data_IF_284720177071
#
_entry.id   IF_284720177071
#
_cell.length_a   1.000
_cell.length_b   1.000
_cell.length_c   1.000
_cell.angle_alpha   90.00
_cell.angle_beta   90.00
_cell.angle_gamma   90.00
#
_symmetry.space_group_name_H-M   'P 1'
#
loop_
_entity.id
_entity.type
_entity.pdbx_description
1 polymer ?
#
# COMPACT_ATOMS: atom_id res chain seq x y z
N UNK A 1 -2.60 -8.11 -22.78
CA UNK A 1 -3.64 -7.53 -21.65
C UNK A 1 -3.04 -6.27 -20.96
N UNK A 2 -4.56 -5.56 -20.74
CA UNK A 2 -4.58 -4.31 -19.67
C UNK A 2 -4.31 -4.68 -18.74
N UNK A 3 -2.91 -4.14 -18.50
CA UNK A 3 -2.75 -4.54 -16.39
C UNK A 3 -3.14 -3.22 -15.90
N UNK A 4 -3.72 -3.28 -14.89
CA UNK A 4 -3.05 -2.21 -13.59
C UNK A 4 -2.17 -2.77 -12.88
N UNK A 5 -1.89 -1.44 -11.86
CA UNK A 5 -1.65 -1.72 -10.58
C UNK A 5 -2.23 -0.98 -9.70
N UNK A 6 -2.49 -1.10 -8.34
CA UNK A 6 -3.41 -0.80 -7.49
C UNK A 6 -2.37 0.00 -6.48
N UNK A 7 -2.32 0.90 -5.77
CA UNK A 7 -1.15 1.53 -4.57
C UNK A 7 -2.42 2.31 -3.62
N UNK A 8 -2.00 2.95 -2.45
CA UNK A 8 -2.34 3.16 -1.09
C UNK A 8 -1.29 3.88 -0.80
N UNK A 9 -0.07 4.27 -1.24
CA UNK A 9 1.66 4.52 -0.39
C UNK A 9 2.17 5.53 -1.45
N UNK A 10 3.68 5.15 -1.07
CA UNK A 10 4.67 6.17 -1.82
C UNK A 10 4.68 5.83 -3.14
N UNK A 11 4.38 4.59 -3.81
CA UNK A 11 3.86 4.29 -5.18
C UNK A 11 3.35 5.12 -5.99
N UNK A 12 2.25 6.07 -5.34
CA UNK A 12 1.70 6.89 -5.54
C UNK A 12 2.36 8.27 -6.06
N UNK A 13 3.51 8.66 -5.69
CA UNK A 13 3.86 9.54 -5.43
C UNK A 13 6.06 9.54 -5.57
N UNK A 14 6.15 8.48 -6.03
CA UNK A 14 7.35 7.45 -6.13
C UNK A 14 7.17 6.08 -6.68
N UNK A 15 6.64 6.11 -7.90
CA UNK A 15 6.30 4.99 -8.96
C UNK A 15 7.44 4.07 -9.47
N UNK A 16 8.89 4.51 -9.34
CA UNK A 16 9.71 4.11 -10.54
C UNK A 16 10.70 2.98 -9.37
N UNK A 17 10.42 1.82 -10.00
CA UNK A 17 10.77 1.59 -11.83
C UNK A 17 9.30 1.30 -12.27
N UNK A 18 8.37 1.11 -11.59
CA UNK A 18 6.82 1.26 -12.11
C UNK A 18 7.31 1.84 -13.47
N UNK A 19 7.05 1.74 -14.72
CA UNK A 19 5.89 2.03 -16.09
C UNK A 19 4.70 2.34 -16.51
N UNK A 20 4.43 3.28 -15.93
CA UNK A 20 2.78 3.82 -15.48
C UNK A 20 2.48 4.11 -17.03
N UNK A 21 1.37 3.20 -18.02
CA UNK A 21 0.81 4.12 -19.20
C UNK A 21 -0.38 5.10 -18.83
N UNK A 22 -0.99 4.91 -17.53
CA UNK A 22 -1.63 6.19 -17.04
C UNK A 22 -1.12 7.19 -16.06
N UNK A 23 -1.71 8.29 -15.86
CA UNK A 23 -1.85 8.77 -14.55
C UNK A 23 -2.64 7.48 -13.34
N UNK A 24 -2.36 8.30 -11.84
CA UNK A 24 -2.87 7.62 -10.69
C UNK A 24 -4.04 7.97 -10.63
N UNK A 25 -5.39 7.45 -10.36
CA UNK A 25 -6.60 7.64 -10.47
C UNK A 25 -7.26 7.10 -9.10
N UNK A 26 -8.00 8.30 -8.53
CA UNK A 26 -8.54 7.84 -7.08
C UNK A 26 -9.50 6.89 -6.91
N UNK A 27 -10.05 5.90 -7.63
CA UNK A 27 -11.14 5.41 -7.55
C UNK A 27 -11.53 3.79 -7.88
N UNK A 28 -10.14 3.68 -6.95
CA UNK A 28 -9.93 1.82 -7.15
C UNK A 28 -11.10 1.32 -6.19
N UNK A 29 -10.42 -0.10 -6.47
CA UNK A 29 -11.30 -1.05 -4.84
C UNK A 29 -11.53 -0.50 -3.46
N UNK A 30 -11.97 -0.43 -2.60
CA UNK A 30 -12.07 -0.15 -1.07
C UNK A 30 -11.46 -1.33 -0.76
N UNK A 31 -10.52 -0.94 0.17
CA UNK A 31 -9.28 -2.08 0.47
C UNK A 31 -8.98 -1.82 2.16
N UNK A 32 -9.06 -3.13 2.75
CA UNK A 32 -8.71 -2.60 4.36
C UNK A 32 -7.30 -2.40 4.50
N UNK A 33 -6.86 -1.34 4.83
CA UNK A 33 -5.54 -0.78 5.13
C UNK A 33 -5.69 0.29 5.91
N UNK A 34 -4.30 -0.08 6.58
CA UNK A 34 -3.86 0.47 7.62
C UNK A 34 -2.22 0.95 8.08
N UNK A 35 -2.62 2.00 8.57
CA UNK A 35 -0.26 2.62 8.68
C UNK A 35 -0.20 1.33 10.14
N UNK A 36 0.34 -0.23 9.45
CA UNK A 36 0.81 -1.01 10.71
C UNK A 36 2.20 -1.64 9.80
N UNK A 37 2.78 -1.06 9.44
CA UNK A 37 3.91 -1.84 8.80
C UNK A 37 5.17 -0.55 9.45
N UNK A 38 6.15 -0.82 10.07
CA UNK A 38 7.00 -0.37 10.30
C UNK A 38 8.20 -0.99 9.11
N UNK A 39 9.10 0.15 8.74
CA UNK A 39 10.21 -0.58 7.45
C UNK A 39 11.70 -0.69 8.43
N UNK A 40 12.32 -1.65 7.74
CA UNK A 40 13.88 -1.44 8.13
C UNK A 40 14.46 -0.52 7.62
N UNK A 41 14.38 -0.12 7.32
CA UNK A 41 14.93 0.92 6.15
C UNK A 41 14.60 2.43 6.41
N UNK A 42 13.56 2.54 6.42
CA UNK A 42 13.16 3.74 6.70
C UNK A 42 12.24 3.86 8.34
N UNK A 43 12.07 5.09 9.05
CA UNK A 43 11.19 5.34 10.24
C UNK A 43 9.77 5.84 9.83
N UNK A 44 9.47 4.88 8.77
CA UNK A 44 8.08 5.42 8.74
C UNK A 44 7.62 4.25 8.97
N UNK A 45 6.02 4.43 9.25
CA UNK A 45 4.70 3.47 9.75
C UNK A 45 4.01 3.83 7.96
N UNK A 46 4.60 2.66 7.31
CA UNK A 46 3.74 2.39 6.27
C UNK A 46 2.14 2.14 6.33
N UNK A 47 1.46 2.28 5.10
CA UNK A 47 -0.12 1.65 4.74
C UNK A 47 0.25 0.29 4.16
N UNK A 48 -0.15 -0.58 4.64
CA UNK A 48 -0.84 -2.52 4.49
C UNK A 48 -1.87 -2.79 4.39
N UNK A 49 -2.22 -3.69 3.60
CA UNK A 49 -3.37 -3.96 3.95
C UNK A 49 -3.41 -5.00 5.36
N UNK A 50 -4.35 -4.80 6.55
CA UNK A 50 -4.43 -5.04 7.73
C UNK A 50 -6.63 -5.45 7.66
N UNK A 51 -6.73 -6.61 7.34
CA UNK A 51 -7.91 -7.29 7.31
C UNK A 51 -9.23 -6.82 8.49
N UNK A 52 -8.65 -6.28 9.67
CA UNK A 52 -9.54 -5.63 10.81
C UNK A 52 -10.24 -4.68 10.47
N UNK A 53 -9.33 -3.65 9.32
CA UNK A 53 -9.62 -2.07 9.49
C UNK A 53 -10.65 -2.01 8.16
N UNK A 54 -11.59 -1.12 8.29
CA UNK A 54 -12.63 -0.38 7.39
C UNK A 54 -11.72 -0.53 6.13
N UNK A 55 -12.39 -0.57 4.94
CA UNK A 55 -12.41 -0.49 3.74
C UNK A 55 -12.00 0.79 3.41
N UNK A 56 -10.99 1.06 2.40
CA UNK A 56 -10.70 3.11 2.32
C UNK A 56 -10.16 2.48 1.00
N UNK A 57 -10.76 3.95 -0.05
CA UNK A 57 -10.76 4.11 -1.76
C UNK A 57 -8.76 3.16 -1.63
N UNK A 58 -8.28 2.96 -2.90
CA UNK A 58 -7.58 2.94 -3.26
C UNK A 58 -7.05 4.02 -4.37
N UNK A 59 -5.88 4.07 -4.95
CA UNK A 59 -4.91 4.64 -6.26
C UNK A 59 -4.58 3.17 -7.43
N UNK A 60 -5.41 3.46 -8.22
CA UNK A 60 -4.89 2.61 -9.57
C UNK A 60 -4.32 3.30 -10.77
N UNK A 61 -3.15 2.77 -11.76
CA UNK A 61 -2.88 2.99 -12.57
C UNK A 61 -2.78 1.96 -13.95
N UNK A 62 -2.48 2.34 -15.11
CA UNK A 62 -2.25 1.12 -16.09
C UNK A 62 -1.00 0.92 -16.03
N UNK A 63 -0.36 -0.19 -16.23
CA UNK A 63 1.13 -0.70 -16.70
C UNK A 63 1.51 -0.47 -17.88
N UNK A 64 2.64 -0.01 -18.23
CA UNK A 64 3.15 0.04 -20.04
C UNK A 64 3.88 -1.87 -19.43
N UNK A 65 2.94 -2.56 -19.87
CA UNK A 65 3.53 -3.70 -20.15
C UNK A 65 2.15 -4.52 -20.19
N UNK A 66 2.03 -5.34 -21.34
CA UNK A 66 0.77 -7.04 -21.35
C UNK A 66 1.36 -8.16 -20.73
N UNK A 67 2.29 -8.02 -19.92
CA UNK A 67 2.82 -9.50 -19.64
C UNK A 67 2.90 -9.20 -17.71
N UNK A 68 1.96 -10.07 -17.19
CA UNK A 68 1.64 -9.92 -15.76
C UNK A 68 2.72 -10.64 -14.90
N UNK A 69 3.83 -11.24 -15.27
CA UNK A 69 5.07 -11.50 -14.64
C UNK A 69 6.04 -10.46 -15.07
N UNK A 70 6.21 -9.38 -16.05
CA UNK A 70 6.43 -8.49 -15.66
C UNK A 70 6.32 -7.09 -15.36
N UNK A 71 5.26 -7.17 -14.79
CA UNK A 71 4.17 -6.49 -14.20
C UNK A 71 4.83 -6.44 -12.40
N UNK A 72 4.27 -7.82 -12.23
CA UNK A 72 5.15 -8.26 -10.79
C UNK A 72 6.04 -8.21 -10.78
N UNK A 73 6.84 -7.92 -11.30
CA UNK A 73 8.80 -7.87 -11.34
C UNK A 73 8.68 -6.54 -11.31
N UNK A 74 8.02 -5.56 -12.09
CA UNK A 74 8.24 -4.27 -11.34
C UNK A 74 8.13 -3.34 -10.59
N UNK A 75 7.20 -4.00 -9.92
CA UNK A 75 6.30 -4.44 -8.15
C UNK A 75 7.92 -4.57 -7.63
N UNK A 76 8.01 -5.27 -7.63
CA UNK A 76 8.90 -6.35 -6.88
C UNK A 76 9.77 -5.62 -6.44
N UNK A 77 10.78 -5.20 -7.86
CA UNK A 77 11.63 -3.93 -7.46
C UNK A 77 11.27 -3.00 -7.10
N UNK A 78 10.47 -2.24 -7.14
CA UNK A 78 9.74 -1.00 -6.37
C UNK A 78 9.75 -1.40 -4.90
N UNK A 79 9.08 -2.21 -4.56
CA UNK A 79 8.96 -2.65 -3.15
C UNK A 79 9.83 -3.11 -2.36
N UNK A 80 10.88 -3.96 -3.28
CA UNK A 80 12.54 -4.79 -2.54
C UNK A 80 11.55 -5.77 -2.08
N UNK A 81 10.37 -5.98 -2.33
CA UNK A 81 10.23 -7.41 -2.25
C UNK A 81 11.32 -8.61 -2.79
N UNK A 82 11.65 -9.55 -1.43
CA UNK A 82 12.09 -11.02 -2.23
C UNK A 82 11.85 -11.43 -2.73
N UNK A 83 12.51 -12.31 -3.91
CA UNK A 83 12.59 -13.06 -4.79
C UNK A 83 11.88 -14.56 -3.87
N UNK A 84 12.32 -14.80 -3.00
CA UNK A 84 11.55 -16.33 -2.02
C UNK A 84 10.04 -15.45 -1.36
N UNK A 85 9.78 -13.96 -1.61
CA UNK A 85 8.73 -14.15 -1.21
C UNK A 85 7.85 -13.34 -2.42
N UNK A 86 7.39 -14.09 -3.22
CA UNK A 86 6.55 -14.02 -4.20
C UNK A 86 5.21 -13.45 -3.90
N UNK A 87 4.61 -14.02 -3.14
CA UNK A 87 3.14 -13.88 -2.20
C UNK A 87 2.89 -12.96 -1.73
N UNK A 88 3.92 -11.89 -1.70
CA UNK A 88 3.98 -10.56 -1.17
C UNK A 88 3.70 -9.27 -2.64
N UNK A 89 3.77 -9.83 -3.70
CA UNK A 89 3.26 -9.58 -4.59
C UNK A 89 1.79 -9.63 -5.31
N UNK A 90 1.04 -9.46 -4.37
CA UNK A 90 -0.71 -9.46 -5.10
C UNK A 90 -0.63 -9.87 -6.48
N UNK A 91 -0.92 -10.89 -7.55
CA UNK A 91 -1.41 -10.61 -8.44
C UNK A 91 -2.64 -11.25 -8.98
N UNK A 92 -3.91 -10.72 -10.11
CA UNK A 92 -4.84 -11.68 -10.86
C UNK A 92 -4.54 -11.34 -12.40
N UNK A 93 -4.17 -12.65 -12.81
CA UNK A 93 -3.88 -13.68 -12.71
C UNK A 93 -2.84 -14.09 -11.75
N UNK A 94 -2.81 -14.58 -10.84
CA UNK A 94 -1.47 -15.23 -9.93
C UNK A 94 -1.02 -16.39 -10.61
N UNK A 95 0.30 -16.81 -11.25
CA UNK A 95 1.18 -17.60 -11.86
C UNK A 95 1.62 -18.52 -10.99
N UNK A 96 1.75 -18.21 -9.30
CA UNK A 96 2.01 -18.72 -8.56
C UNK A 96 0.59 -19.83 -7.79
N UNK A 97 -0.60 -19.36 -8.27
CA UNK A 97 -1.74 -19.46 -7.57
C UNK A 97 -2.12 -19.54 -5.60
N UNK A 98 -1.41 -18.60 -5.28
CA UNK A 98 -1.53 -17.87 -4.28
C UNK A 98 -3.24 -17.16 -4.45
N UNK A 99 -3.72 -17.65 -2.87
CA UNK A 99 -5.18 -16.88 -2.70
C UNK A 99 -4.74 -15.80 -1.74
N UNK A 100 -5.50 -14.37 -2.06
CA UNK A 100 -5.45 -13.23 -1.56
C UNK A 100 -6.80 -12.89 -0.84
N UNK A 101 -7.48 -14.19 -0.78
CA UNK A 101 -8.92 -14.04 -0.09
C UNK A 101 -10.03 -12.77 -0.26
N UNK A 102 -10.80 -12.45 0.80
CA UNK A 102 -11.39 -11.61 0.55
C UNK A 102 -10.84 -9.89 -0.22
N UNK A 103 -9.42 -9.80 -0.26
CA UNK A 103 -8.62 -8.96 -0.86
C UNK A 103 -9.00 -8.90 -2.17
N UNK A 104 -8.43 -10.81 -2.66
CA UNK A 104 -8.31 -11.05 -4.01
C UNK A 104 -10.06 -10.55 -4.68
N UNK A 105 -10.93 -11.60 -3.80
CA UNK A 105 -12.56 -11.33 -4.32
C UNK A 105 -12.64 -9.97 -4.81
N UNK A 106 -12.68 -8.64 -3.85
CA UNK A 106 -13.14 -7.78 -4.26
C UNK A 106 -12.07 -7.06 -5.27
N UNK A 107 -10.98 -7.06 -5.60
CA UNK A 107 -10.19 -7.03 -6.82
C UNK A 107 -10.37 -7.51 -7.80
N UNK A 108 -11.30 -8.79 -7.60
CA UNK A 108 -11.19 -9.32 -9.08
C UNK A 108 -12.78 -9.26 -9.69
N UNK A 109 -13.54 -8.22 -8.59
CA UNK A 109 -14.72 -7.75 -8.46
C UNK A 109 -15.01 -6.71 -9.49
N UNK A 110 -14.08 -5.44 -9.36
CA UNK A 110 -13.44 -4.40 -9.66
C UNK A 110 -12.74 -4.18 -10.91
N UNK A 111 -12.14 -5.33 -11.00
CA UNK A 111 -10.90 -5.87 -12.18
C UNK A 111 -12.21 -6.02 -13.61
N UNK A 112 -13.39 -6.79 -13.18
CA UNK A 112 -14.47 -7.31 -13.78
C UNK A 112 -15.04 -6.07 -14.55
N UNK A 113 -15.41 -5.18 -13.55
CA UNK A 113 -16.07 -3.40 -13.82
C UNK A 113 -15.55 -2.88 -14.54
N UNK A 114 -14.27 -2.60 -14.88
CA UNK A 114 -13.38 -1.99 -15.66
C UNK A 114 -12.86 -2.65 -16.96
N UNK A 115 -13.29 -3.86 -16.74
CA UNK A 115 -12.12 -4.63 -18.13
C UNK A 115 -11.53 -4.48 -18.03
N UNK A 116 -10.35 -4.67 -16.99
CA UNK A 116 -8.99 -5.12 -16.86
C UNK A 116 -8.82 -6.58 -16.82
N UNK A 117 -7.57 -7.23 -17.23
CA UNK A 117 -7.35 -8.31 -17.98
C UNK A 117 -6.48 -8.60 -17.10
N UNK A 118 -5.65 -8.18 -15.69
CA UNK A 118 -4.29 -8.37 -14.90
C UNK A 118 -4.40 -6.79 -13.92
N UNK A 119 -4.09 -7.40 -12.74
CA UNK A 119 -4.06 -6.44 -11.39
C UNK A 119 -2.74 -6.79 -11.20
N UNK A 120 -1.80 -6.03 -10.54
CA UNK A 120 -1.12 -6.58 -9.35
C UNK A 120 -1.14 -5.25 -7.77
N UNK A 121 -0.66 -5.75 -7.16
CA UNK A 121 -0.17 -5.08 -5.49
C UNK A 121 0.05 -5.22 -4.35
N UNK A 122 0.70 -4.27 -3.78
CA UNK A 122 1.77 -4.85 -2.98
C UNK A 122 0.69 -5.67 -1.53
N UNK A 123 1.25 -7.10 -1.36
CA UNK A 123 0.64 -7.70 -0.55
C UNK A 123 1.84 -8.06 0.67
N UNK A 124 2.10 -7.15 0.93
CA UNK A 124 3.27 -7.02 2.21
C UNK A 124 2.16 -7.15 3.60
N UNK A 125 2.85 -7.87 4.65
CA UNK A 125 1.80 -8.23 5.75
C UNK A 125 2.30 -7.01 6.85
N UNK A 126 1.66 -6.85 7.75
CA UNK A 126 1.72 -6.33 8.64
C UNK A 126 3.15 -6.34 9.07
N UNK A 127 3.74 -5.51 10.29
CA UNK A 127 5.28 -5.75 10.62
C UNK A 127 5.45 -4.60 12.20
N UNK A 128 5.67 -4.87 13.15
CA UNK A 128 5.68 -3.86 14.11
C UNK A 128 7.17 -4.16 14.94
N UNK A 129 7.99 -3.39 15.64
CA UNK A 129 9.09 -3.50 16.48
C UNK A 129 9.48 -4.83 15.63
N UNK A 130 10.20 -5.00 14.81
CA UNK A 130 10.50 -6.20 14.37
C UNK A 130 10.37 -7.76 14.13
N UNK A 131 8.58 -7.73 14.51
CA UNK A 131 8.22 -8.62 14.26
C UNK A 131 7.39 -8.57 13.12
N UNK A 132 7.42 -9.51 12.54
CA UNK A 132 6.63 -9.78 11.25
C UNK A 132 5.03 -10.05 11.72
N UNK A 133 4.41 -10.22 10.75
CA UNK A 133 2.43 -10.04 11.23
C UNK A 133 2.12 -9.56 12.55
N UNK A 134 2.50 -8.68 13.39
CA UNK A 134 2.05 -8.01 14.40
C UNK A 134 2.04 -6.80 13.46
N UNK A 135 0.62 -6.24 14.14
CA UNK A 135 0.02 -4.89 13.76
C UNK A 135 0.58 -4.26 15.19
N UNK A 136 0.58 -2.93 15.20
CA UNK A 136 0.64 -2.21 16.67
C UNK A 136 -0.81 -1.54 16.33
N UNK A 137 -1.79 -1.87 17.83
CA UNK A 137 -2.76 -0.99 18.07
C UNK A 137 -2.67 0.59 17.54
N UNK A 138 -3.74 1.66 17.73
CA UNK A 138 -3.74 2.92 17.56
C UNK A 138 -2.78 3.96 18.66
N UNK A 139 -2.96 3.39 19.41
CA UNK A 139 -2.26 3.97 20.81
C UNK A 139 -0.64 3.58 20.61
N UNK A 140 -0.58 2.64 20.42
CA UNK A 140 1.16 2.07 20.05
C UNK A 140 1.52 2.71 18.98
N UNK A 141 1.09 2.85 17.60
CA UNK A 141 1.05 3.74 16.35
C UNK A 141 1.27 5.12 16.83
N UNK A 142 0.56 5.91 17.34
CA UNK A 142 0.72 7.17 18.02
C UNK A 142 2.26 7.28 18.55
N UNK A 143 2.56 6.63 20.03
CA UNK A 143 3.59 7.00 20.93
C UNK A 143 4.54 6.40 20.32
N UNK A 144 4.74 5.84 18.72
CA UNK A 144 5.78 5.20 18.22
C UNK A 144 6.49 6.45 17.20
N UNK A 145 4.98 6.96 16.85
CA UNK A 145 5.28 8.15 15.81
C UNK A 145 5.62 9.49 16.92
N UNK A 146 5.25 9.86 17.61
CA UNK A 146 5.34 10.58 18.55
C UNK A 146 6.49 10.55 19.45
N UNK A 147 7.25 9.42 19.09
CA UNK A 147 8.84 9.14 20.05
C UNK A 147 9.81 9.73 19.50
N UNK A 148 9.44 9.90 18.13
CA UNK A 148 10.26 10.11 17.28
C UNK A 148 11.43 11.49 17.02
N UNK A 149 12.42 11.95 17.01
CA UNK A 149 13.09 12.89 17.09
C UNK A 149 14.03 13.22 15.42
N UNK A 150 13.46 14.35 15.55
CA UNK A 150 14.75 15.45 14.54
C UNK A 150 14.55 14.67 13.04
N UNK A 151 15.34 14.35 11.90
CA UNK A 151 14.86 14.02 11.16
C UNK A 151 14.34 12.62 10.82
N UNK A 152 14.00 11.57 11.52
CA UNK A 152 13.44 11.06 11.57
C UNK A 152 12.05 11.00 11.59
N UNK A 153 11.58 12.12 12.89
CA UNK A 153 9.82 12.69 12.81
C UNK A 153 9.69 13.47 11.77
N UNK A 154 10.60 13.85 11.25
CA UNK A 154 10.30 14.66 9.63
C UNK A 154 9.73 13.95 8.28
N UNK A 155 10.58 13.39 8.44
CA UNK A 155 10.24 11.95 7.43
C UNK A 155 9.27 10.90 7.33
N UNK A 156 8.70 10.71 8.73
CA UNK A 156 7.50 10.19 9.54
C UNK A 156 6.01 11.30 9.02
N UNK A 157 6.74 12.20 9.53
CA UNK A 157 5.43 13.11 9.37
C UNK A 157 4.99 13.44 7.94
N UNK A 158 6.35 13.79 7.09
CA UNK A 158 5.82 14.28 5.52
C UNK A 158 5.18 12.55 4.73
N UNK A 159 6.00 11.71 5.41
CA UNK A 159 5.33 10.48 4.48
C UNK A 159 3.70 10.61 5.04
N UNK A 160 3.44 10.36 6.26
CA UNK A 160 1.57 10.47 6.69
C UNK A 160 1.25 11.81 5.94
N UNK A 161 1.91 12.82 5.88
CA UNK A 161 1.07 14.22 4.92
C UNK A 161 1.27 13.82 3.81
N UNK A 162 1.82 13.24 2.54
CA UNK A 162 2.27 12.28 1.39
C UNK A 162 0.83 11.71 1.34
N UNK A 163 0.64 10.65 1.64
CA UNK A 163 -1.03 9.88 1.52
C UNK A 163 -1.96 10.19 1.08
N UNK A 164 -2.53 10.83 0.13
CA UNK A 164 -3.95 10.94 -0.54
C UNK A 164 -4.86 11.44 0.67
N UNK A 165 -5.47 12.47 0.87
CA UNK A 165 -6.96 12.86 2.11
C UNK A 165 -7.93 11.56 1.81
N UNK A 166 -8.09 10.93 0.47
CA UNK A 166 -8.94 10.03 0.35
C UNK A 166 -8.94 8.74 1.28
N UNK A 167 -7.66 8.75 1.37
CA UNK A 167 -7.11 7.33 2.05
C UNK A 167 -7.24 7.22 3.44
N UNK A 168 -7.65 7.39 4.29
CA UNK A 168 -8.73 8.18 5.57
C UNK A 168 -8.92 6.95 6.29
N UNK A 169 -7.62 6.34 6.52
CA UNK A 169 -7.82 5.09 8.00
C UNK A 169 -8.41 5.84 9.08
N UNK A 170 -7.95 4.79 10.10
CA UNK A 170 -8.18 5.51 11.64
C UNK A 170 -7.26 6.03 12.09
N UNK A 171 -6.12 5.07 11.74
CA UNK A 171 -4.75 5.87 12.62
C UNK A 171 -4.50 7.10 11.76
N UNK A 172 -4.59 7.07 10.67
CA UNK A 172 -4.57 8.51 10.27
C UNK A 172 -5.24 9.58 10.62
N UNK A 173 -6.63 9.39 11.28
CA UNK A 173 -7.69 10.01 12.14
C UNK A 173 -6.85 10.46 13.17
N UNK A 174 -6.39 9.65 13.93
CA UNK A 174 -5.64 10.03 14.98
C UNK A 174 -4.32 10.26 14.90
N UNK A 175 -3.36 10.47 14.32
CA UNK A 175 -2.39 11.30 13.93
C UNK A 175 -2.63 12.82 13.47
N UNK A 176 -3.18 12.54 12.69
CA UNK A 176 -3.84 13.93 12.88
C UNK A 176 -4.70 14.88 14.26
N UNK A 177 -4.96 14.02 14.96
CA UNK A 177 -5.53 14.52 16.10
C UNK A 177 -4.74 14.54 17.25
N UNK A 178 -3.73 13.82 17.25
CA UNK A 178 -2.78 13.75 18.27
C UNK A 178 -1.82 14.87 17.93
N UNK A 179 -1.30 14.05 16.65
CA UNK A 179 0.64 14.77 16.07
C UNK A 179 0.04 16.02 15.47
N UNK A 180 -0.60 16.43 14.99
CA UNK A 180 -1.06 17.46 14.17
C UNK A 180 -0.61 17.03 12.34
N UNK A 181 -0.39 15.94 12.21
CA UNK A 181 0.30 15.69 11.24
C UNK A 181 -1.15 15.32 10.40
N UNK A 182 -1.46 16.43 9.37
CA UNK A 182 -2.77 17.08 8.69
C UNK A 182 -2.17 16.48 7.01
N UNK A 183 -2.91 16.40 6.02
CA UNK A 183 -2.56 16.31 4.43
C UNK A 183 -2.05 18.11 4.29
N UNK A 184 -0.91 18.65 3.32
CA UNK A 184 -0.64 19.87 3.13
C UNK A 184 -1.70 20.44 1.84
N UNK A 185 -2.36 21.64 2.12
CA UNK A 185 -2.93 22.32 1.87
C UNK A 185 -2.76 22.50 0.03
#
# INVERSE_FOLDING_TARGET
>A
MNIACISWGSLIWAPEPLKLATPWHPDGPLLPLEFVRDSDDSEELAIVLHESAPPVPTYWAMLDTHDIGAAREMLRQREKIRIECPQFVGSIPDPHEFSYGAVGDVVAAWMRERGIDGVVWTALPAKFAKVSERAPSAHEAVAFLDGMRGEQRRKAEEYVRKVPQEIRTLYRTLFEQRLGWTPEA
#
